data_IF_399263532443
#
_entry.id   IF_399263532443
#
_cell.length_a   1.000
_cell.length_b   1.000
_cell.length_c   1.000
_cell.angle_alpha   90.00
_cell.angle_beta   90.00
_cell.angle_gamma   90.00
#
_symmetry.space_group_name_H-M   'P 1'
#
loop_
_entity.id
_entity.type
_entity.pdbx_description
1 polymer ?
#
# COMPACT_ATOMS: atom_id res chain seq x y z
N UNK A 1 9.59 -6.27 -38.17
CA UNK A 1 9.99 -5.70 -36.85
C UNK A 1 9.02 -5.78 -35.75
N UNK A 2 9.36 -6.96 -35.26
CA UNK A 2 8.58 -7.65 -34.22
C UNK A 2 7.25 -6.72 -33.53
N UNK A 3 6.73 -7.51 -33.32
CA UNK A 3 5.18 -6.80 -32.86
C UNK A 3 5.01 -6.42 -31.45
N UNK A 4 4.53 -5.20 -30.93
CA UNK A 4 4.51 -5.48 -29.61
C UNK A 4 3.27 -6.11 -29.30
N UNK A 5 3.50 -7.39 -28.53
CA UNK A 5 2.65 -8.39 -27.69
C UNK A 5 2.78 -7.22 -26.19
N UNK A 6 1.23 -6.57 -25.77
CA UNK A 6 0.81 -6.22 -24.57
C UNK A 6 1.02 -7.46 -23.98
N UNK A 7 1.53 -7.76 -22.80
CA UNK A 7 1.32 -8.62 -21.94
C UNK A 7 -0.02 -8.47 -21.24
N UNK A 8 -1.38 -8.82 -21.91
CA UNK A 8 -2.61 -8.96 -21.35
C UNK A 8 -3.08 -9.28 -20.25
N UNK A 9 -2.31 -10.26 -19.57
CA UNK A 9 -2.32 -10.58 -18.01
C UNK A 9 -1.78 -9.59 -16.85
N UNK A 10 -0.75 -8.84 -17.06
CA UNK A 10 -0.58 -7.68 -16.34
C UNK A 10 -0.82 -7.03 -15.74
N UNK A 11 -2.15 -6.21 -16.37
CA UNK A 11 -3.02 -5.68 -15.57
C UNK A 11 -4.09 -6.83 -14.67
N UNK A 12 -4.70 -8.21 -15.14
CA UNK A 12 -5.31 -8.45 -14.67
C UNK A 12 -4.96 -9.29 -13.21
N UNK A 13 -3.09 -9.17 -13.15
CA UNK A 13 -3.08 -9.46 -11.77
C UNK A 13 -2.57 -8.83 -10.88
N UNK A 14 -2.38 -7.60 -11.40
CA UNK A 14 -2.22 -6.32 -10.72
C UNK A 14 -3.62 -5.98 -10.06
N UNK A 15 -4.71 -6.13 -10.30
CA UNK A 15 -5.89 -6.38 -10.19
C UNK A 15 -6.00 -7.11 -9.24
N UNK A 16 -5.84 -8.54 -9.37
CA UNK A 16 -5.99 -9.22 -8.26
C UNK A 16 -5.13 -8.97 -7.21
N UNK A 17 -3.84 -8.44 -7.38
CA UNK A 17 -2.86 -8.05 -6.16
C UNK A 17 -3.17 -7.14 -4.98
N UNK A 18 -4.07 -6.16 -5.75
CA UNK A 18 -4.51 -4.59 -5.58
C UNK A 18 -5.79 -5.28 -4.60
N UNK A 19 -6.69 -5.79 -5.12
CA UNK A 19 -8.28 -6.43 -4.38
C UNK A 19 -7.28 -7.10 -2.82
N UNK A 20 -6.42 -7.89 -3.32
CA UNK A 20 -6.11 -8.38 -2.27
C UNK A 20 -5.35 -7.61 -0.75
N UNK A 21 -4.47 -6.37 -1.39
CA UNK A 21 -4.43 -5.38 -0.84
C UNK A 21 -5.69 -4.53 -0.11
N UNK A 22 -6.46 -4.46 -0.85
CA UNK A 22 -7.73 -3.39 -0.07
C UNK A 22 -8.39 -4.58 0.87
N UNK A 23 -8.73 -5.82 0.40
CA UNK A 23 -9.45 -6.45 1.20
C UNK A 23 -9.01 -6.23 2.20
N UNK A 24 -7.33 -6.42 2.43
CA UNK A 24 -6.56 -6.91 3.78
C UNK A 24 -6.45 -5.11 4.87
N UNK A 25 -6.32 -4.38 3.83
CA UNK A 25 -6.44 -3.12 4.72
C UNK A 25 -7.79 -2.24 4.86
N UNK A 26 -8.96 -2.67 4.58
CA UNK A 26 -10.25 -2.63 5.01
C UNK A 26 -10.64 -3.52 6.31
N UNK A 27 -9.80 -4.45 7.07
CA UNK A 27 -9.79 -5.26 8.05
C UNK A 27 -10.37 -4.71 9.30
N UNK A 28 -11.82 -4.83 9.50
CA UNK A 28 -12.17 -3.99 10.64
C UNK A 28 -11.03 -3.31 11.93
N UNK A 29 -10.20 -4.23 12.22
CA UNK A 29 -9.69 -4.26 13.47
C UNK A 29 -8.51 -3.35 13.52
N UNK A 30 -8.52 -2.83 11.90
CA UNK A 30 -7.35 -1.54 11.93
C UNK A 30 -7.81 0.11 12.92
N UNK A 31 -9.28 -0.30 12.28
CA UNK A 31 -9.76 1.07 12.63
C UNK A 31 -10.59 0.84 14.08
N UNK A 32 -11.08 -0.12 14.57
CA UNK A 32 -11.79 -0.26 15.78
C UNK A 32 -10.92 -0.68 17.23
N UNK A 33 -9.73 -1.20 16.70
CA UNK A 33 -9.15 -1.42 17.73
C UNK A 33 -7.59 -0.35 17.13
N UNK A 34 -6.73 -0.62 16.34
CA UNK A 34 -5.34 0.22 16.28
C UNK A 34 -5.69 1.85 16.23
N UNK A 35 -7.32 1.72 15.98
CA UNK A 35 -7.71 3.50 16.11
C UNK A 35 -7.42 4.30 14.92
N UNK A 36 -7.24 3.73 13.46
CA UNK A 36 -6.49 4.18 12.29
C UNK A 36 -8.52 4.80 11.67
N UNK A 37 -8.14 6.16 11.52
CA UNK A 37 -9.27 6.76 11.34
C UNK A 37 -10.13 6.38 10.27
N UNK A 38 -11.00 6.16 10.30
CA UNK A 38 -12.02 5.26 9.19
C UNK A 38 -12.68 6.50 8.12
N UNK A 39 -11.64 7.71 7.39
CA UNK A 39 -12.09 8.11 6.54
C UNK A 39 -11.18 8.30 5.62
N UNK A 40 -11.26 8.89 4.39
CA UNK A 40 -11.27 8.22 3.12
C UNK A 40 -9.47 8.46 3.43
N UNK A 41 -8.89 9.15 3.73
CA UNK A 41 -7.57 9.44 3.99
C UNK A 41 -7.19 8.36 4.78
N UNK A 42 -7.60 8.54 5.98
CA UNK A 42 -7.36 6.88 6.65
C UNK A 42 -7.15 5.69 5.91
N UNK A 43 -8.37 5.23 4.95
CA UNK A 43 -8.35 4.25 4.53
C UNK A 43 -7.01 3.95 2.84
N UNK A 44 -7.02 5.23 2.46
CA UNK A 44 -5.67 5.64 1.63
C UNK A 44 -4.44 5.39 2.58
N UNK A 45 -4.24 5.32 3.78
CA UNK A 45 -2.91 5.35 4.08
C UNK A 45 -3.03 3.58 4.39
N UNK A 46 -3.88 2.73 4.85
CA UNK A 46 -3.69 1.36 4.73
C UNK A 46 -3.57 1.03 3.90
N UNK A 47 -3.96 1.51 2.20
CA UNK A 47 -4.02 1.10 1.44
C UNK A 47 -2.58 1.35 0.56
N UNK A 48 -1.86 2.27 1.15
CA UNK A 48 -0.57 2.86 0.58
C UNK A 48 0.35 2.13 1.39
N UNK A 49 0.10 1.49 2.57
CA UNK A 49 0.99 0.91 3.37
C UNK A 49 1.34 -0.52 2.96
N UNK A 50 -0.25 -1.01 2.53
CA UNK A 50 0.00 -2.99 2.00
C UNK A 50 0.67 -2.82 0.48
N UNK A 51 0.45 -1.82 -0.35
CA UNK A 51 0.83 -1.73 -1.77
C UNK A 51 2.53 -1.85 -1.47
N UNK A 52 3.28 -0.90 -0.19
CA UNK A 52 4.32 -0.07 0.14
C UNK A 52 4.99 -1.87 0.03
N UNK A 53 4.19 -3.19 1.29
CA UNK A 53 4.87 -4.29 1.58
C UNK A 53 5.08 -5.05 0.11
N UNK A 54 4.14 -5.45 -1.01
CA UNK A 54 4.14 -5.95 -2.03
C UNK A 54 5.14 -5.23 -2.23
N UNK A 55 5.55 -3.69 -2.87
CA UNK A 55 6.29 -2.98 -3.68
C UNK A 55 7.91 -3.29 -3.82
N UNK A 56 7.71 -3.47 -1.92
CA UNK A 56 9.32 -3.70 -1.51
C UNK A 56 9.65 -5.25 -1.47
N UNK A 57 8.62 -6.22 -1.33
CA UNK A 57 8.96 -7.91 -2.23
C UNK A 57 9.12 -7.85 -3.67
N UNK A 58 9.10 -6.98 -4.00
CA UNK A 58 8.70 -6.98 -5.72
C UNK A 58 10.24 -6.15 -6.62
N UNK A 59 10.91 -5.26 -5.67
CA UNK A 59 11.44 -4.39 -6.21
C UNK A 59 13.16 -4.97 -5.89
N UNK A 60 13.34 -6.48 -5.30
CA UNK A 60 14.74 -7.10 -5.33
C UNK A 60 15.00 -8.43 -6.50
N UNK A 61 13.74 -8.46 -7.18
CA UNK A 61 12.99 -9.83 -7.50
C UNK A 61 13.59 -9.38 -9.48
N UNK A 62 13.16 -10.19 -10.46
CA UNK A 62 13.72 -9.77 -11.79
C UNK A 62 13.57 -8.74 -12.39
N UNK A 63 13.65 -8.90 -13.96
CA UNK A 63 13.02 -7.28 -14.34
C UNK A 63 11.24 -7.31 -14.39
N UNK A 64 10.81 -8.76 -14.58
CA UNK A 64 9.26 -8.83 -14.97
C UNK A 64 8.22 -8.51 -13.47
N UNK A 65 9.32 -8.28 -12.59
CA UNK A 65 8.83 -7.92 -11.16
C UNK A 65 8.17 -6.60 -11.22
N UNK A 66 9.45 -5.92 -11.66
CA UNK A 66 8.93 -4.08 -11.93
C UNK A 66 8.35 -3.65 -12.63
N UNK A 67 7.73 -4.49 -13.71
CA UNK A 67 6.48 -4.34 -14.55
C UNK A 67 5.36 -5.20 -13.85
N UNK A 68 5.61 -5.67 -12.95
CA UNK A 68 4.21 -5.62 -12.52
C UNK A 68 3.94 -4.78 -11.12
N UNK A 69 5.35 -4.28 -10.74
CA UNK A 69 4.79 -3.27 -9.47
C UNK A 69 4.88 -1.87 -10.15
N UNK A 70 4.87 -1.36 -11.56
CA UNK A 70 4.88 -0.57 -11.85
C UNK A 70 2.53 -0.64 -12.50
N UNK A 71 2.65 -1.97 -12.80
CA UNK A 71 0.97 -2.46 -12.86
C UNK A 71 0.27 -1.80 -11.84
N UNK A 72 0.47 -2.53 -10.88
CA UNK A 72 0.11 -2.16 -9.56
C UNK A 72 0.06 -0.70 -9.12
N UNK A 73 0.71 -0.10 -9.10
CA UNK A 73 1.01 1.11 -9.00
C UNK A 73 -0.53 2.41 -9.62
N UNK A 74 -0.21 2.06 -11.11
CA UNK A 74 -1.31 2.12 -11.76
C UNK A 74 -2.67 1.50 -11.61
N UNK A 75 -2.68 0.94 -11.41
CA UNK A 75 -3.92 0.08 -10.70
C UNK A 75 -4.41 0.46 -9.77
N UNK A 76 -3.60 1.15 -9.07
CA UNK A 76 -3.82 1.59 -7.57
C UNK A 76 -4.68 3.04 -7.28
N UNK A 77 -3.72 3.80 -8.62
CA UNK A 77 -4.41 5.25 -8.69
C UNK A 77 -5.31 5.46 -9.21
N UNK A 78 -5.55 4.69 -9.88
CA UNK A 78 -7.06 4.65 -10.82
C UNK A 78 -8.16 4.62 -10.00
N UNK A 79 -7.51 3.46 -9.11
CA UNK A 79 -9.45 2.97 -8.45
C UNK A 79 -8.96 4.60 -7.19
N UNK A 80 -7.83 4.90 -6.97
CA UNK A 80 -8.28 6.14 -6.19
C UNK A 80 -8.89 7.55 -6.83
N UNK A 81 -8.52 7.58 -8.14
CA UNK A 81 -8.90 9.08 -8.90
C UNK A 81 -10.27 8.72 -9.24
N UNK A 82 -10.81 7.22 -9.78
CA UNK A 82 -12.51 6.77 -9.07
C UNK A 82 -12.97 7.54 -8.36
N UNK A 83 -12.64 6.62 -6.96
CA UNK A 83 -13.27 7.41 -5.87
C UNK A 83 -13.09 8.31 -5.40
N UNK A 84 -12.15 8.91 -5.72
CA UNK A 84 -12.33 10.44 -5.14
C UNK A 84 -13.38 11.31 -5.93
N UNK A 85 -13.41 11.07 -7.40
CA UNK A 85 -14.11 11.56 -8.06
C UNK A 85 -15.78 10.94 -8.08
N UNK A 86 -16.12 10.03 -7.68
CA UNK A 86 -17.06 9.16 -7.42
C UNK A 86 -17.84 9.81 -6.18
N UNK A 87 -17.09 10.09 -5.14
CA UNK A 87 -17.34 10.82 -3.63
C UNK A 87 -17.64 12.73 -4.13
N UNK A 88 -16.75 13.00 -5.08
CA UNK A 88 -16.95 14.55 -5.40
C UNK A 88 -17.71 14.88 -6.52
N UNK A 89 -18.59 13.97 -7.24
CA UNK A 89 -18.32 13.95 -9.30
C UNK A 89 -18.14 15.52 -9.56
N UNK A 90 -16.83 15.11 -10.30
CA UNK A 90 -16.26 16.17 -11.35
C UNK A 90 -16.02 17.64 -10.61
N UNK A 91 -15.56 18.00 -9.63
CA UNK A 91 -15.59 19.32 -9.26
C UNK A 91 -13.74 19.94 -9.32
N UNK A 92 -13.64 21.24 -9.36
CA UNK A 92 -12.58 21.82 -9.71
C UNK A 92 -11.18 21.63 -8.28
N UNK A 93 -11.08 20.39 -8.15
CA UNK A 93 -9.76 20.04 -7.24
C UNK A 93 -9.14 18.35 -7.37
N UNK A 94 -9.89 18.10 -7.50
CA UNK A 94 -9.51 16.60 -7.42
C UNK A 94 -8.27 16.44 -8.45
N UNK A 95 -7.61 17.05 -9.50
CA UNK A 95 -6.81 16.06 -10.16
C UNK A 95 -5.69 16.60 -8.96
N UNK A 96 -5.81 18.25 -8.39
CA UNK A 96 -4.60 18.63 -7.35
C UNK A 96 -4.60 17.66 -6.18
N UNK A 97 -5.46 17.17 -5.57
CA UNK A 97 -5.73 16.40 -4.32
C UNK A 97 -5.06 14.96 -4.74
N UNK A 98 -5.19 14.11 -5.98
CA UNK A 98 -4.57 13.28 -6.71
C UNK A 98 -2.83 13.41 -7.10
N UNK A 99 -2.61 14.41 -7.51
CA UNK A 99 -1.17 14.71 -7.84
C UNK A 99 -0.49 14.76 -5.84
N UNK A 100 -1.36 15.41 -5.52
CA UNK A 100 -0.55 15.91 -3.84
C UNK A 100 -0.32 13.90 -3.52
N UNK A 101 -1.20 13.68 -3.65
CA UNK A 101 -1.31 12.11 -3.09
C UNK A 101 -0.07 11.32 -3.62
N UNK A 102 0.04 11.17 -4.76
CA UNK A 102 0.89 10.58 -6.00
C UNK A 102 2.57 10.81 -4.93
N UNK A 103 2.46 12.60 -4.96
CA UNK A 103 3.67 12.64 -4.24
C UNK A 103 3.88 12.59 -3.06
N UNK A 104 2.76 12.22 -1.85
CA UNK A 104 3.11 11.62 -0.84
C UNK A 104 3.27 10.41 -0.16
N UNK A 105 2.38 9.64 -1.02
CA UNK A 105 3.02 8.46 -1.63
C UNK A 105 4.58 7.60 -1.57
N UNK A 106 5.56 8.44 -2.38
CA UNK A 106 6.88 8.37 -2.61
C UNK A 106 7.48 8.33 -1.39
N UNK A 107 7.27 9.43 -1.11
CA UNK A 107 7.63 10.12 0.28
C UNK A 107 7.41 9.16 1.66
N UNK A 108 6.08 8.55 1.82
CA UNK A 108 5.91 7.34 2.31
C UNK A 108 6.36 5.65 2.28
N UNK A 109 6.66 5.75 1.49
CA UNK A 109 7.83 4.92 1.13
C UNK A 109 8.98 4.39 1.54
N UNK A 110 9.37 6.17 0.63
CA UNK A 110 10.88 5.92 1.49
C UNK A 110 10.91 5.79 2.79
N UNK A 111 9.78 6.81 3.73
CA UNK A 111 10.05 6.56 5.26
C UNK A 111 9.64 5.05 6.16
N UNK A 112 8.80 3.93 5.39
CA UNK A 112 8.37 3.22 5.98
C UNK A 112 9.76 2.34 5.61
N UNK A 113 10.37 2.57 4.31
CA UNK A 113 11.36 1.57 3.74
C UNK A 113 12.79 1.78 4.79
N UNK A 114 12.82 2.81 5.01
CA UNK A 114 14.14 3.15 6.29
C UNK A 114 13.85 3.03 7.79
N UNK A 115 12.24 2.77 7.81
CA UNK A 115 12.07 2.83 9.42
C UNK A 115 12.07 1.27 9.48
N UNK A 116 11.50 0.22 8.51
CA UNK A 116 11.84 -1.64 8.73
C UNK A 116 13.15 -1.64 8.49
N UNK A 117 14.56 -0.97 8.16
CA UNK A 117 15.74 -1.27 7.96
C UNK A 117 16.70 -0.50 9.38
N UNK A 118 15.73 0.33 10.17
CA UNK A 118 15.86 1.04 11.57
C UNK A 118 15.99 -0.53 12.43
N UNK A 119 16.73 -0.12 14.09
CA UNK A 119 16.30 -1.25 15.16
C UNK A 119 15.73 -0.23 16.21
N UNK A 120 15.40 0.89 15.91
CA UNK A 120 14.71 2.03 16.20
C UNK A 120 13.28 1.94 16.25
N UNK A 121 12.97 3.43 16.86
CA UNK A 121 11.55 3.45 16.79
C UNK A 121 10.95 4.84 15.15
N UNK A 122 11.81 4.63 14.17
CA UNK A 122 11.32 5.09 12.90
C UNK A 122 10.36 4.79 12.20
N UNK A 123 10.22 3.80 12.51
CA UNK A 123 8.73 3.17 12.14
C UNK A 123 7.20 3.51 12.27
N UNK A 124 7.66 3.49 13.60
CA UNK A 124 6.64 4.21 14.24
C UNK A 124 6.72 5.46 14.52
N UNK A 125 7.70 6.34 14.38
CA UNK A 125 7.49 7.47 14.07
C UNK A 125 6.73 7.66 12.40
N UNK A 126 7.55 7.29 11.87
CA UNK A 126 6.62 7.07 10.07
C UNK A 126 4.78 6.90 10.46
N UNK A 127 4.83 5.51 10.82
CA UNK A 127 3.15 5.34 11.06
C UNK A 127 2.32 6.41 11.82
N UNK A 128 3.09 7.02 13.23
CA UNK A 128 2.31 8.24 13.89
C UNK A 128 2.19 9.32 13.38
N UNK A 129 3.09 9.64 11.82
CA UNK A 129 2.72 10.80 11.41
C UNK A 129 2.02 10.65 10.31
N UNK A 130 2.08 9.25 9.26
CA UNK A 130 1.40 9.55 8.41
C UNK A 130 -0.18 8.43 8.32
N UNK A 131 -0.11 7.48 8.98
CA UNK A 131 -1.47 6.96 9.12
C UNK A 131 -2.27 7.39 10.17
N UNK A 132 -1.89 8.12 11.24
CA UNK A 132 -2.37 8.63 12.29
C UNK A 132 -2.46 10.19 12.40
N UNK A 133 -2.15 10.78 11.07
CA UNK A 133 -1.89 12.33 11.44
C UNK A 133 -2.43 12.98 11.42
N UNK A 134 -4.08 12.68 11.30
CA UNK A 134 -5.09 13.84 11.34
C UNK A 134 -5.57 13.04 13.28
N UNK A 135 -5.20 12.42 14.30
CA UNK A 135 -5.67 11.70 15.21
C UNK A 135 -4.54 11.92 15.97
N UNK A 136 -4.89 11.30 17.57
CA UNK A 136 -4.32 10.97 18.40
C UNK A 136 -4.21 9.70 18.88
N UNK A 137 -3.48 8.71 18.21
CA UNK A 137 -3.64 7.21 18.68
C UNK A 137 -2.67 7.15 19.92
N UNK A 138 -3.42 6.18 20.98
CA UNK A 138 -2.39 5.74 22.00
C UNK A 138 -1.19 5.23 21.33
N UNK A 139 0.01 5.29 22.37
CA UNK A 139 1.52 4.99 21.28
C UNK A 139 1.19 3.32 21.18
N UNK A 140 0.49 2.77 22.25
CA UNK A 140 0.63 1.28 21.94
C UNK A 140 -0.37 0.71 20.80
N UNK A 141 -0.91 1.24 20.34
CA UNK A 141 -1.79 1.15 19.13
C UNK A 141 -0.73 1.05 17.85
N UNK A 142 0.18 2.64 18.31
CA UNK A 142 1.29 2.71 16.95
C UNK A 142 1.88 1.44 17.28
N UNK A 143 2.59 0.76 18.25
CA UNK A 143 3.40 0.25 18.38
C UNK A 143 3.03 -1.22 18.17
N UNK A 144 1.34 -1.84 18.16
CA UNK A 144 1.07 -3.00 17.65
C UNK A 144 1.00 -2.68 16.02
N UNK A 145 0.59 -1.62 15.69
CA UNK A 145 0.48 -1.61 14.15
C UNK A 145 2.19 -1.82 13.52
N UNK A 146 2.93 -1.37 14.11
CA UNK A 146 4.49 -1.62 13.54
C UNK A 146 4.52 -2.54 14.01
N UNK A 147 4.64 -3.56 14.88
CA UNK A 147 4.76 -4.84 14.89
C UNK A 147 3.98 -5.79 13.85
N UNK A 148 3.27 -5.65 13.60
CA UNK A 148 2.13 -6.29 12.37
C UNK A 148 2.55 -5.79 11.07
N UNK A 149 3.41 -4.61 10.60
CA UNK A 149 4.13 -3.95 9.88
C UNK A 149 5.41 -4.83 9.62
N UNK A 150 5.93 -4.81 10.76
CA UNK A 150 7.47 -5.70 10.56
C UNK A 150 6.73 -7.31 10.40
N UNK A 151 6.22 -7.89 10.90
CA UNK A 151 5.49 -9.14 10.76
C UNK A 151 5.32 -9.28 9.40
N UNK A 152 4.41 -8.55 8.39
CA UNK A 152 4.08 -8.85 7.28
C UNK A 152 5.74 -8.40 6.18
N UNK A 153 6.23 -7.53 7.18
CA UNK A 153 7.68 -7.47 5.26
C UNK A 153 8.38 -8.70 5.57
N UNK A 154 8.25 -9.48 6.89
CA UNK A 154 9.18 -10.35 6.91
C UNK A 154 8.56 -11.89 6.50
N UNK A 155 6.99 -11.72 6.50
CA UNK A 155 6.49 -13.05 6.12
C UNK A 155 6.31 -12.25 4.50
N UNK A 156 6.28 -11.05 3.66
CA UNK A 156 6.46 -11.08 2.12
C UNK A 156 7.92 -11.41 1.59
N UNK A 157 8.78 -10.96 2.53
CA UNK A 157 10.20 -11.64 2.05
C UNK A 157 10.36 -12.90 1.87
N UNK A 158 9.85 -13.62 2.55
CA UNK A 158 10.05 -15.35 2.48
C UNK A 158 9.24 -15.80 1.39
N UNK A 159 8.51 -15.05 0.82
CA UNK A 159 7.47 -15.56 -0.20
C UNK A 159 8.36 -15.96 -1.61
N UNK A 160 7.88 -17.16 -2.31
CA UNK A 160 8.00 -16.82 -3.53
C UNK A 160 7.72 -15.89 -4.76
N UNK A 161 9.24 -15.94 -5.00
CA UNK A 161 8.27 -14.13 -5.99
C UNK A 161 7.52 -14.81 -7.00
N UNK A 162 7.33 -16.13 -7.83
CA UNK A 162 6.22 -16.37 -8.62
C UNK A 162 5.01 -16.52 -8.01
N UNK A 163 4.94 -16.69 -6.71
CA UNK A 163 3.33 -16.60 -6.19
C UNK A 163 3.09 -14.87 -5.57
N UNK A 164 4.13 -14.38 -5.17
CA UNK A 164 3.60 -12.71 -5.11
C UNK A 164 2.98 -12.46 -7.11
N UNK A 165 4.14 -12.47 -7.98
CA UNK A 165 3.96 -12.30 -9.34
C UNK A 165 2.55 -12.71 -9.80
N UNK A 166 1.87 -13.79 -9.28
CA UNK A 166 0.43 -14.26 -9.66
C UNK A 166 -0.47 -13.74 -8.55
N UNK A 167 -0.15 -13.20 -7.72
CA UNK A 167 -1.29 -12.68 -6.67
C UNK A 167 -1.35 -14.20 -5.53
N UNK A 168 -0.74 -15.34 -5.90
CA UNK A 168 -1.11 -16.15 -5.23
C UNK A 168 -0.26 -16.09 -3.24
N UNK A 169 -1.02 -15.17 -3.21
CA UNK A 169 -0.58 -14.76 -1.54
C UNK A 169 -1.37 -14.14 -0.73
N UNK A 170 -1.04 -14.30 0.65
CA UNK A 170 -2.10 -13.63 1.42
C UNK A 170 -1.44 -13.50 2.34
N UNK A 171 -2.19 -12.07 3.52
CA UNK A 171 -1.38 -11.23 4.32
C UNK A 171 -1.76 -12.15 5.53
N UNK A 172 -1.00 -11.82 6.57
CA UNK A 172 -1.01 -12.84 7.74
C UNK A 172 -2.30 -11.57 8.45
N UNK A 173 -3.07 -12.29 9.15
CA UNK A 173 -3.97 -11.60 9.98
C UNK A 173 -3.91 -10.28 10.88
N UNK A 174 -4.59 -9.17 10.74
CA UNK A 174 -3.91 -8.16 11.65
C UNK A 174 -4.92 -8.79 13.24
#
# INVERSE_FOLDING_TARGET
>A
MLSFLKDDRLPSVAETIYRKIVEQARNPRFYDELGVPDTVDGRFELVTLHTFLVLRRLKPGPPSTSRIGQALFDVMFEDMDLSLREMGAGDMGVGKRIKSMVQAFYGRIASYDAGLSSAGSELEEALSRNVYGTSKPEPEKVLELAEYIRSQAILLSDLNIDDVQSGSFVFAAV
#
